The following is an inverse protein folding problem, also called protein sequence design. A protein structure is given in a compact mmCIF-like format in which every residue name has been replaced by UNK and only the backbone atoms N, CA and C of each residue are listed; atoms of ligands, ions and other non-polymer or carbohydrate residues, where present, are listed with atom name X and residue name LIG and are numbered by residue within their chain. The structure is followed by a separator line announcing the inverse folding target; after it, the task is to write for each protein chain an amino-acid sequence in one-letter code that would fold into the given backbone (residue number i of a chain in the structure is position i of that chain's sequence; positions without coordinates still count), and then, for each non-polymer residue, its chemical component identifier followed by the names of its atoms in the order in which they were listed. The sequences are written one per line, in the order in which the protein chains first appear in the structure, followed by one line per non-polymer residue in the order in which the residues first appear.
data_IF_672441144556
#
_entry.id   IF_672441144556
#
_cell.length_a   1.000
_cell.length_b   1.000
_cell.length_c   1.000
_cell.angle_alpha   90.00
_cell.angle_beta   90.00
_cell.angle_gamma   90.00
#
_symmetry.space_group_name_H-M   'P 1'
#
loop_
_entity.id
_entity.type
_entity.pdbx_description
1 polymer ?
#
# COMPACT_ATOMS: atom_id res chain seq x y z
N UNK A 1 -4.38 0.12 12.64
CA UNK A 1 -4.91 0.83 11.79
C UNK A 1 -4.74 1.61 10.71
N UNK A 2 -5.15 0.83 9.34
CA UNK A 2 -4.94 1.75 8.16
C UNK A 2 -5.09 3.05 8.48
N UNK A 3 -4.68 3.85 7.54
CA UNK A 3 -4.71 5.26 8.04
C UNK A 3 -5.38 5.55 6.64
N UNK A 4 -6.48 6.89 6.75
CA UNK A 4 -7.22 7.01 5.33
C UNK A 4 -6.25 7.20 3.92
N UNK A 5 -5.02 7.19 4.19
CA UNK A 5 -4.09 7.48 3.22
C UNK A 5 -3.60 6.20 2.34
N UNK A 6 -3.46 5.02 3.36
CA UNK A 6 -3.63 3.81 3.43
C UNK A 6 -5.12 3.10 1.98
N UNK A 7 -6.09 3.55 2.53
CA UNK A 7 -7.22 3.31 2.25
C UNK A 7 -7.53 3.88 1.11
N UNK A 8 -7.33 5.28 0.73
CA UNK A 8 -6.60 6.07 -0.19
C UNK A 8 -5.90 5.03 -1.65
N UNK A 9 -4.57 4.40 -1.16
CA UNK A 9 -3.82 4.30 -2.15
C UNK A 9 -4.49 2.87 -2.68
N UNK A 10 -4.84 1.86 -2.15
CA UNK A 10 -5.91 0.43 -2.07
C UNK A 10 -7.01 0.76 -3.30
N UNK A 11 -7.55 2.30 -2.41
CA UNK A 11 -8.63 2.54 -3.41
C UNK A 11 -8.09 2.91 -5.20
N UNK A 12 -7.08 3.73 -5.35
CA UNK A 12 -6.42 4.07 -6.33
C UNK A 12 -6.17 2.95 -7.12
N UNK A 13 -5.55 1.52 -6.78
CA UNK A 13 -5.49 0.58 -6.83
C UNK A 13 -6.84 -0.28 -7.69
N UNK A 14 -7.62 0.06 -7.28
CA UNK A 14 -8.94 -1.09 -7.38
C UNK A 14 -10.02 -0.42 -8.36
N UNK A 15 -9.52 0.87 -8.74
CA UNK A 15 -9.87 2.23 -9.88
C UNK A 15 -8.96 2.45 -10.92
N UNK A 16 -7.79 1.93 -10.67
CA UNK A 16 -6.86 2.22 -11.65
C UNK A 16 -5.76 1.51 -12.40
N UNK A 17 -6.18 0.26 -12.90
CA UNK A 17 -5.31 -0.71 -13.42
C UNK A 17 -3.96 -0.45 -13.35
N UNK A 18 -3.44 0.96 -14.37
CA UNK A 18 -2.08 1.39 -14.61
C UNK A 18 -0.97 1.77 -13.63
N UNK A 19 -1.89 2.32 -12.24
CA UNK A 19 -1.64 2.63 -10.71
C UNK A 19 -1.34 1.04 -10.10
N UNK A 20 -2.31 -0.03 -10.43
CA UNK A 20 -1.93 -0.85 -9.74
C UNK A 20 -1.37 -2.10 -10.40
N UNK A 21 -0.70 -1.85 -11.35
CA UNK A 21 0.35 -2.65 -12.17
C UNK A 21 1.65 -2.08 -11.67
N UNK A 22 1.79 -0.87 -11.76
CA UNK A 22 2.99 0.18 -11.22
C UNK A 22 3.43 -0.20 -9.22
N UNK A 23 2.49 0.05 -8.84
CA UNK A 23 2.17 -0.74 -7.72
C UNK A 23 2.67 -2.02 -6.59
N UNK A 24 2.32 -3.13 -7.95
CA UNK A 24 2.96 -4.11 -8.21
C UNK A 24 4.53 -4.89 -8.53
N UNK A 25 4.11 -4.10 -9.75
CA UNK A 25 5.78 -4.81 -10.94
C UNK A 25 6.69 -3.39 -10.86
N UNK A 26 6.88 -2.63 -9.84
CA UNK A 26 7.94 -2.40 -9.42
C UNK A 26 8.25 -0.90 -9.52
N UNK A 27 7.13 -0.03 -9.83
CA UNK A 27 7.07 1.42 -9.92
C UNK A 27 6.40 2.03 -8.18
N UNK A 28 6.77 1.13 -7.79
CA UNK A 28 5.87 1.74 -6.04
C UNK A 28 6.85 2.77 -5.30
N UNK A 29 8.04 2.39 -5.70
CA UNK A 29 8.79 3.62 -4.94
C UNK A 29 8.00 5.29 -5.40
N UNK A 30 8.28 4.88 -6.73
CA UNK A 30 8.05 6.42 -7.04
C UNK A 30 6.06 6.48 -6.85
N UNK A 31 5.98 5.77 -6.95
CA UNK A 31 4.28 5.78 -6.83
C UNK A 31 3.61 6.30 -5.07
N UNK A 32 4.64 6.06 -4.44
CA UNK A 32 4.79 5.99 -2.80
C UNK A 32 5.34 7.57 -2.60
N UNK A 33 6.28 7.57 -3.41
CA UNK A 33 6.91 9.12 -3.30
C UNK A 33 5.84 10.06 -3.84
N UNK A 34 4.87 9.62 -4.48
CA UNK A 34 4.12 11.23 -4.99
C UNK A 34 2.71 10.93 -3.67
N UNK A 35 3.06 10.49 -2.94
CA UNK A 35 1.87 10.06 -1.72
C UNK A 35 2.09 10.99 -0.92
N UNK A 36 1.86 12.12 -0.02
CA UNK A 36 1.77 12.42 0.86
C UNK A 36 2.02 11.05 2.38
N UNK A 37 2.24 10.29 2.42
CA UNK A 37 2.49 8.89 3.54
C UNK A 37 3.99 9.89 4.28
N UNK A 38 3.19 9.42 5.69
CA UNK A 38 4.05 9.43 6.64
C UNK A 38 5.43 8.48 6.69
N UNK A 39 6.93 8.43 6.91
CA UNK A 39 7.66 7.49 6.99
C UNK A 39 7.40 6.14 7.31
N UNK A 40 6.71 6.13 8.46
CA UNK A 40 6.12 4.36 9.05
C UNK A 40 5.02 3.89 8.04
N UNK A 41 4.30 4.62 7.56
CA UNK A 41 2.92 4.53 6.27
C UNK A 41 4.01 4.26 5.12
N UNK A 42 5.11 4.63 4.94
CA UNK A 42 5.92 4.54 3.24
C UNK A 42 6.59 2.83 3.82
N UNK A 43 7.18 2.83 4.74
CA UNK A 43 7.54 1.60 5.00
C UNK A 43 6.96 0.47 5.49
N UNK A 44 5.51 0.56 6.21
CA UNK A 44 4.43 -0.43 5.80
C UNK A 44 4.31 -0.75 4.74
N UNK A 45 4.21 0.66 3.12
CA UNK A 45 4.30 0.16 1.83
C UNK A 45 4.87 -0.84 1.30
N UNK A 46 6.15 0.00 1.50
CA UNK A 46 7.65 -1.18 0.57
C UNK A 46 8.06 -2.68 1.22
N UNK A 47 7.86 -2.58 2.44
CA UNK A 47 7.67 -3.93 3.33
C UNK A 47 6.87 -5.66 2.62
N UNK A 48 5.39 -4.73 2.38
CA UNK A 48 4.51 -5.99 1.64
C UNK A 48 5.13 -6.33 0.07
N UNK A 49 5.13 -7.44 0.71
CA UNK A 49 5.65 -8.61 -0.86
C UNK A 49 4.39 -9.49 -1.36
N UNK A 50 3.76 -8.70 -2.19
CA UNK A 50 2.41 -9.01 -3.04
C UNK A 50 2.59 -9.21 -4.35
N UNK A 51 1.91 -9.87 -5.04
CA UNK A 51 1.65 -10.00 -6.59
C UNK A 51 0.69 -9.84 -7.07
N UNK A 52 -0.80 -9.89 -5.96
CA UNK A 52 -1.92 -9.56 -5.86
C UNK A 52 -2.33 -8.05 -5.24
N UNK A 53 -3.32 -7.63 -5.93
CA UNK A 53 -3.96 -6.47 -4.79
C UNK A 53 -4.88 -7.05 -3.58
N UNK A 54 -5.23 -7.95 -3.41
CA UNK A 54 -6.19 -8.81 -2.35
C UNK A 54 -4.86 -9.19 -1.20
N UNK A 55 -3.91 -9.82 -1.65
CA UNK A 55 -2.58 -9.91 -0.98
C UNK A 55 -2.06 -8.52 0.09
N UNK A 56 -1.92 -7.79 -0.96
CA UNK A 56 -1.15 -6.26 -0.95
C UNK A 56 -2.29 -5.57 0.52
N UNK A 57 -3.65 -5.68 0.41
CA UNK A 57 -4.43 -4.64 1.25
C UNK A 57 -4.74 -5.79 2.38
N UNK A 58 -4.56 -7.30 2.53
CA UNK A 58 -4.75 -8.23 3.22
C UNK A 58 -3.68 -8.19 4.35
N UNK A 59 -2.00 -7.50 3.65
CA UNK A 59 -0.71 -7.63 4.54
C UNK A 59 -0.85 -6.28 5.48
N UNK A 60 -1.83 -4.76 4.53
CA UNK A 60 -1.83 -3.56 5.09
C UNK A 60 -3.14 -3.69 6.19
N UNK A 61 -3.80 -4.57 6.07
CA UNK A 61 -4.43 -4.73 7.52
C UNK A 61 -4.20 -6.06 8.65
N UNK A 62 -3.40 -6.51 8.06
CA UNK A 62 -2.91 -7.44 9.26
C UNK A 62 -2.54 -6.86 10.75
N UNK A 63 -2.99 -7.47 11.82
CA UNK A 63 -2.56 -6.57 13.58
C UNK A 63 -1.70 -7.12 13.87
N UNK A 64 -0.20 -7.22 12.75
CA UNK A 64 1.21 -6.99 13.46
C UNK A 64 1.65 -5.05 13.81
N UNK A 65 0.40 -4.97 13.95
CA UNK A 65 0.24 -3.30 14.34
C UNK A 65 -0.89 -3.47 15.81
N UNK A 66 -0.98 -4.13 16.15
CA UNK A 66 -2.11 -4.45 17.37
C UNK A 66 -0.94 -5.00 18.50
N UNK A 67 -0.36 -4.18 19.11
CA UNK A 67 -0.02 -4.12 20.47
C UNK A 67 -0.68 -3.64 21.47
N UNK A 68 -0.99 -4.90 22.10
CA UNK A 68 -2.23 -4.39 23.17
C UNK A 68 -2.26 -3.20 24.21
#
# INVERSE_FOLDING_TARGET
MPTRKIDTLVWMALTDTSFREGLLNGKRRELVASLNLTEAERQAVMAVRAETLEAFAGALCQPAYCVS
#
